data_IF_971490236722
#
_entry.id   IF_971490236722
#
_cell.length_a   1.000
_cell.length_b   1.000
_cell.length_c   1.000
_cell.angle_alpha   90.00
_cell.angle_beta   90.00
_cell.angle_gamma   90.00
#
_symmetry.space_group_name_H-M   'P 1'
#
loop_
_entity.id
_entity.type
_entity.pdbx_description
1 polymer ?
#
# COMPACT_ATOMS: atom_id res chain seq x y z
N UNK A 1 11.87 6.13 2.10
CA UNK A 1 11.24 6.77 1.00
C UNK A 1 12.39 8.12 0.58
N UNK A 2 12.44 7.91 -0.49
CA UNK A 2 13.48 9.33 -0.81
C UNK A 2 12.63 10.56 -0.63
N UNK A 3 13.08 11.47 0.21
CA UNK A 3 12.47 12.55 -0.25
C UNK A 3 12.89 13.60 -0.90
N UNK A 4 11.87 13.30 -1.95
CA UNK A 4 11.83 14.88 -3.02
C UNK A 4 11.96 16.48 -2.92
N UNK A 5 12.35 17.05 -3.85
CA UNK A 5 12.50 18.69 -3.26
C UNK A 5 10.54 18.93 -2.92
N UNK A 6 9.61 18.54 -3.47
CA UNK A 6 8.27 18.80 -3.42
C UNK A 6 7.42 17.29 -3.14
N UNK A 7 6.94 17.40 -1.94
CA UNK A 7 6.37 15.90 -1.77
C UNK A 7 5.07 16.32 -2.16
N UNK A 8 4.85 14.80 -2.14
CA UNK A 8 3.11 15.15 -2.90
C UNK A 8 2.56 13.59 -2.56
N UNK A 9 1.81 12.78 -1.99
CA UNK A 9 0.94 12.34 -1.22
C UNK A 9 -0.30 11.80 -3.20
N UNK A 10 -0.40 10.71 -3.12
CA UNK A 10 -1.58 10.54 -4.08
C UNK A 10 -2.93 9.72 -3.82
N UNK A 11 -3.62 10.38 -3.73
CA UNK A 11 -5.02 9.99 -2.86
C UNK A 11 -4.95 8.62 -3.79
N UNK A 12 -5.61 7.70 -2.93
CA UNK A 12 -6.19 6.09 -3.25
C UNK A 12 -7.55 6.34 -3.65
N UNK A 13 -8.67 6.29 -3.30
CA UNK A 13 -9.93 7.12 -3.57
C UNK A 13 -10.06 8.48 -3.76
N UNK A 14 -11.20 8.59 -4.89
CA UNK A 14 -11.84 10.25 -5.02
C UNK A 14 -11.99 11.20 -3.60
N UNK A 15 -12.57 10.48 -2.27
CA UNK A 15 -12.75 11.01 -1.21
C UNK A 15 -11.36 11.18 -0.64
N UNK A 16 -10.80 10.58 -0.52
CA UNK A 16 -8.92 10.68 -0.03
C UNK A 16 -8.33 12.12 -0.35
N UNK A 17 -9.02 12.79 -0.96
CA UNK A 17 -8.10 13.85 -1.40
C UNK A 17 -7.37 14.82 -0.58
N UNK A 18 -8.54 15.15 0.75
CA UNK A 18 -8.43 15.80 2.37
C UNK A 18 -6.99 14.99 3.10
N UNK A 19 -7.24 13.54 2.71
CA UNK A 19 -6.32 12.97 3.47
C UNK A 19 -5.12 13.38 3.08
N UNK A 20 -4.77 13.39 1.57
CA UNK A 20 -3.65 13.37 0.51
C UNK A 20 -2.79 14.40 0.80
N UNK A 21 -3.81 15.77 0.98
CA UNK A 21 -3.01 17.00 1.10
C UNK A 21 -2.59 17.17 2.47
N UNK A 22 -2.97 16.98 3.35
CA UNK A 22 -2.98 16.57 4.68
C UNK A 22 -1.08 16.05 5.04
N UNK A 23 -1.33 14.72 4.20
CA UNK A 23 -0.03 14.16 3.75
C UNK A 23 0.91 14.52 3.86
N UNK A 24 1.00 14.83 2.66
CA UNK A 24 1.69 16.06 1.55
C UNK A 24 2.25 17.18 2.55
N UNK A 25 1.63 18.10 3.59
CA UNK A 25 2.27 18.85 4.01
C UNK A 25 2.75 18.13 5.46
N UNK A 26 2.56 17.10 6.35
CA UNK A 26 2.95 16.49 6.89
C UNK A 26 4.60 15.98 6.80
N UNK A 27 4.26 15.33 5.61
CA UNK A 27 5.82 14.79 4.47
C UNK A 27 6.46 16.58 4.56
N UNK A 28 6.05 17.53 4.14
CA UNK A 28 6.99 18.36 3.93
C UNK A 28 7.54 19.47 5.27
N UNK A 29 6.81 18.73 6.70
CA UNK A 29 7.27 18.52 7.93
C UNK A 29 8.12 17.82 8.45
N UNK A 30 8.72 17.00 7.54
CA UNK A 30 9.58 15.81 8.22
C UNK A 30 8.75 14.80 9.02
N UNK A 31 6.91 14.57 9.06
CA UNK A 31 6.26 13.68 9.93
C UNK A 31 5.86 12.57 9.08
N UNK A 32 5.61 11.23 9.44
CA UNK A 32 4.98 10.32 8.54
C UNK A 32 4.02 10.15 9.41
N UNK A 33 2.42 9.59 9.00
CA UNK A 33 1.20 9.55 8.90
C UNK A 33 0.52 8.41 7.57
N UNK A 34 -0.06 7.50 8.23
CA UNK A 34 -0.64 6.57 7.05
C UNK A 34 -2.25 7.55 6.75
N UNK A 35 -2.31 7.50 5.55
CA UNK A 35 -3.59 8.40 5.11
C UNK A 35 -5.04 7.69 6.14
N UNK A 36 -5.44 6.41 6.38
CA UNK A 36 -5.86 5.65 7.17
C UNK A 36 -6.33 6.63 8.25
N UNK A 37 -5.05 6.61 9.35
CA UNK A 37 -5.03 7.62 10.20
C UNK A 37 -5.38 9.12 10.56
N UNK A 38 -4.86 9.67 9.08
CA UNK A 38 -5.48 10.90 9.06
C UNK A 38 -6.48 10.92 8.31
N UNK A 39 -7.73 10.03 7.87
CA UNK A 39 -9.10 10.18 7.38
C UNK A 39 -9.93 10.10 8.49
N UNK A 40 -9.18 9.37 9.86
CA UNK A 40 -9.59 9.39 11.11
C UNK A 40 -9.64 10.37 11.49
N UNK A 41 -8.31 11.40 11.66
CA UNK A 41 -8.26 12.51 12.33
C UNK A 41 -9.32 13.16 11.91
N UNK A 42 -9.98 13.72 10.43
CA UNK A 42 -9.94 14.59 9.94
C UNK A 42 -11.87 14.51 9.76
N UNK A 43 -12.36 12.82 10.00
CA UNK A 43 -13.66 12.77 10.01
C UNK A 43 -14.00 12.85 8.28
N UNK A 44 -13.04 12.16 7.01
CA UNK A 44 -13.30 11.90 6.12
C UNK A 44 -14.73 11.20 5.89
N UNK A 45 -15.67 11.48 5.15
CA UNK A 45 -16.54 10.66 4.90
C UNK A 45 -16.85 9.68 3.61
N UNK A 46 -17.58 9.28 3.05
CA UNK A 46 -18.04 9.07 1.46
C UNK A 46 -18.07 9.59 0.82
N UNK A 47 -18.22 11.42 1.08
CA UNK A 47 -18.98 12.63 0.29
C UNK A 47 -17.66 13.25 0.54
N UNK A 48 -16.30 13.17 1.11
CA UNK A 48 -15.12 13.55 0.99
C UNK A 48 -15.00 14.97 2.81
N UNK A 49 -14.07 15.72 2.62
CA UNK A 49 -14.40 16.61 3.92
C UNK A 49 -14.04 17.76 3.35
N UNK A 50 -14.46 18.43 4.21
CA UNK A 50 -15.22 19.88 4.45
C UNK A 50 -13.52 21.09 4.61
N UNK A 51 -13.56 21.85 4.39
CA UNK A 51 -12.74 23.04 4.78
C UNK A 51 -12.45 23.01 6.23
N UNK A 52 -13.51 22.91 7.16
CA UNK A 52 -14.06 23.31 8.22
C UNK A 52 -12.98 21.44 9.18
N UNK A 53 -13.30 20.72 8.31
CA UNK A 53 -12.77 19.41 8.94
C UNK A 53 -11.14 19.29 8.41
N UNK A 54 -10.77 19.72 7.75
CA UNK A 54 -9.15 20.17 7.18
C UNK A 54 -8.66 20.68 8.46
N UNK A 55 -9.09 22.24 8.98
CA UNK A 55 -9.12 23.07 9.79
C UNK A 55 -8.50 22.59 11.10
N UNK A 56 -9.88 21.63 11.78
CA UNK A 56 -9.56 20.51 13.11
C UNK A 56 -8.65 19.39 12.83
N UNK A 57 -8.87 18.81 11.43
CA UNK A 57 -8.00 17.63 11.26
C UNK A 57 -6.15 18.38 11.72
N UNK A 58 -5.69 19.63 11.30
CA UNK A 58 -4.65 19.76 11.08
C UNK A 58 -4.74 20.41 12.70
N UNK A 59 -5.35 21.25 13.38
CA UNK A 59 -5.29 21.49 14.70
C UNK A 59 -5.08 20.18 15.81
N UNK A 60 -6.00 19.07 15.67
CA UNK A 60 -5.71 17.90 16.23
C UNK A 60 -4.35 17.56 15.94
N UNK A 61 -3.39 17.70 14.82
CA UNK A 61 -2.35 17.42 14.22
C UNK A 61 -1.04 18.11 14.83
N UNK A 62 -1.57 19.40 15.98
CA UNK A 62 -0.55 19.91 16.44
C UNK A 62 -0.42 21.60 15.72
N UNK A 63 -0.64 21.67 14.79
CA UNK A 63 -0.81 22.77 14.14
C UNK A 63 -1.18 24.08 14.43
N UNK A 64 -0.85 24.99 14.25
CA UNK A 64 -1.92 26.34 14.22
C UNK A 64 -2.22 26.96 12.74
N UNK A 65 -3.33 26.87 12.95
CA UNK A 65 -4.35 26.99 11.84
C UNK A 65 -4.89 28.25 11.40
N UNK A 66 -5.09 28.81 9.84
CA UNK A 66 -5.49 29.51 9.60
C UNK A 66 -6.17 29.75 8.47
N UNK A 67 -7.89 29.82 8.07
CA UNK A 67 -8.33 29.34 6.82
C UNK A 67 -8.56 31.15 6.43
N UNK A 68 -8.50 31.48 5.47
CA UNK A 68 -8.36 32.75 4.95
C UNK A 68 -9.10 32.52 3.12
N UNK A 69 -9.98 34.23 3.67
CA UNK A 69 -10.80 33.54 1.88
C UNK A 69 -9.24 35.11 1.12
N UNK A 70 -8.84 34.53 -0.04
CA UNK A 70 -7.86 35.24 -0.42
C UNK A 70 -8.08 36.01 -2.05
N UNK A 71 -7.57 36.42 -2.84
CA UNK A 71 -7.93 36.24 -4.11
C UNK A 71 -5.83 35.92 -4.72
N UNK A 72 -5.44 34.95 -5.92
CA UNK A 72 -4.43 34.90 -6.53
C UNK A 72 -3.13 35.87 -5.96
N UNK A 73 -3.75 37.15 -6.34
CA UNK A 73 -2.56 38.47 -6.34
C UNK A 73 -1.83 38.64 -5.18
N UNK A 74 -2.66 38.15 -4.12
CA UNK A 74 -1.94 37.99 -2.42
C UNK A 74 -1.12 36.93 -2.09
N UNK A 75 -1.43 35.85 -3.02
CA UNK A 75 -0.17 34.24 -2.83
C UNK A 75 0.58 35.23 -3.37
N UNK A 76 1.77 35.61 -2.00
CA UNK A 76 3.10 36.70 -2.78
C UNK A 76 3.81 35.20 -1.86
N UNK A 77 5.81 35.72 -2.28
CA UNK A 77 6.33 34.95 -1.60
C UNK A 77 7.08 35.16 -0.27
N UNK A 78 6.18 36.14 0.08
CA UNK A 78 6.51 36.47 1.52
C UNK A 78 5.37 35.46 2.51
N UNK A 79 4.49 34.96 2.07
CA UNK A 79 3.24 34.31 2.65
C UNK A 79 4.25 32.52 3.13
N UNK A 80 3.78 31.99 4.48
CA UNK A 80 4.37 30.61 4.72
C UNK A 80 3.45 29.71 3.80
N UNK A 81 4.38 28.77 3.92
CA UNK A 81 4.44 27.78 2.55
C UNK A 81 4.72 26.70 3.30
N UNK A 82 4.47 25.24 3.29
CA UNK A 82 2.89 24.78 2.17
C UNK A 82 2.01 25.41 2.74
N UNK A 83 0.78 25.66 1.74
CA UNK A 83 -0.54 26.23 2.57
C UNK A 83 -1.07 25.14 1.69
N UNK A 84 -2.56 24.63 1.67
CA UNK A 84 -3.41 23.97 0.90
C UNK A 84 -4.79 25.25 0.47
N UNK A 85 -4.80 24.87 -0.76
CA UNK A 85 -5.75 25.62 -1.34
C UNK A 85 -6.99 24.50 -1.89
N UNK A 86 -8.20 25.25 -1.89
CA UNK A 86 -9.56 24.89 -2.22
C UNK A 86 -9.74 25.32 -3.73
N UNK A 87 -9.75 24.22 -4.79
CA UNK A 87 -9.61 24.64 -6.10
C UNK A 87 -10.79 23.73 -6.73
N UNK A 88 -11.62 23.98 -7.91
CA UNK A 88 -12.37 23.37 -8.94
C UNK A 88 -11.58 22.54 -9.50
N UNK A 89 -11.81 21.13 -9.92
CA UNK A 89 -11.59 20.08 -10.96
C UNK A 89 -11.65 20.98 -12.41
N UNK A 90 -11.55 20.24 -13.48
CA UNK A 90 -11.59 21.00 -14.95
C UNK A 90 -13.21 20.32 -14.90
N UNK A 91 -13.97 18.87 -14.25
CA UNK A 91 -15.01 18.62 -14.16
C UNK A 91 -16.11 19.34 -13.21
N UNK A 92 -15.91 20.49 -12.78
CA UNK A 92 -16.58 20.69 -11.31
C UNK A 92 -16.42 20.58 -9.93
N UNK A 93 -16.13 19.69 -9.89
CA UNK A 93 -15.90 19.04 -8.52
C UNK A 93 -14.72 19.48 -7.39
N UNK A 94 -15.65 19.86 -6.14
CA UNK A 94 -14.31 20.50 -5.05
C UNK A 94 -13.20 19.85 -5.11
N UNK A 95 -12.15 19.87 -4.86
CA UNK A 95 -10.44 19.86 -4.80
C UNK A 95 -9.75 20.41 -3.69
N UNK A 96 -8.74 19.76 -3.26
CA UNK A 96 -8.00 20.32 -2.51
C UNK A 96 -6.44 19.91 -3.03
N UNK A 97 -5.41 20.73 -2.52
CA UNK A 97 -4.09 20.88 -2.99
C UNK A 97 -2.89 22.23 -2.61
N UNK A 98 -1.99 21.34 -2.36
CA UNK A 98 -1.05 21.72 -1.27
C UNK A 98 0.03 22.85 -2.06
N UNK A 99 -0.15 23.82 -2.04
CA UNK A 99 0.83 25.35 -2.50
C UNK A 99 2.25 24.99 -1.74
N UNK A 100 3.20 24.46 -2.77
CA UNK A 100 4.40 24.50 -1.82
C UNK A 100 5.39 25.37 -1.98
N UNK A 101 5.19 26.44 -3.11
CA UNK A 101 6.01 28.02 -3.00
C UNK A 101 5.30 28.59 -4.37
N UNK A 102 4.98 29.94 -4.01
CA UNK A 102 5.06 30.76 -4.54
C UNK A 102 6.59 31.54 -5.14
N UNK A 103 6.83 31.84 -6.39
CA UNK A 103 8.54 32.20 -6.65
C UNK A 103 7.92 33.92 -7.25
N UNK A 104 9.15 34.70 -7.26
CA UNK A 104 9.11 36.12 -7.44
C UNK A 104 8.83 36.27 -8.87
N UNK A 105 8.94 35.28 -9.54
CA UNK A 105 8.27 35.52 -10.94
C UNK A 105 6.91 34.96 -11.68
N UNK A 106 6.13 34.56 -10.41
CA UNK A 106 4.91 34.73 -10.65
C UNK A 106 4.19 32.71 -10.51
N UNK A 107 5.44 32.49 -10.69
CA UNK A 107 4.97 30.64 -10.73
C UNK A 107 4.57 30.27 -9.70
N UNK A 108 3.64 29.22 -9.50
CA UNK A 108 2.85 28.86 -8.19
C UNK A 108 3.26 26.99 -8.59
N UNK A 109 3.80 26.33 -7.70
CA UNK A 109 4.35 25.06 -7.52
C UNK A 109 3.77 24.30 -6.54
N UNK A 110 2.54 23.40 -6.78
CA UNK A 110 1.43 22.75 -6.39
C UNK A 110 1.78 21.45 -6.54
N UNK A 111 1.34 20.89 -5.48
CA UNK A 111 1.11 19.32 -5.29
C UNK A 111 -0.72 19.41 -5.42
N UNK A 112 -0.59 18.07 -6.27
CA UNK A 112 -2.66 18.15 -6.76
C UNK A 112 -2.40 16.61 -6.24
N UNK A 113 -2.89 16.07 -5.16
CA UNK A 113 -3.01 14.59 -5.13
C UNK A 113 -3.58 13.46 -6.04
N UNK A 114 -4.62 14.31 -7.28
CA UNK A 114 -4.47 13.23 -8.57
C UNK A 114 -3.42 13.20 -9.40
N UNK A 115 -2.80 14.27 -9.98
CA UNK A 115 -2.14 14.35 -10.93
C UNK A 115 -0.24 14.84 -10.47
N UNK A 116 -0.28 14.65 -9.56
CA UNK A 116 1.06 14.94 -8.74
C UNK A 116 1.64 16.35 -8.74
N UNK A 117 2.94 16.75 -8.84
CA UNK A 117 3.29 18.22 -8.74
C UNK A 117 3.64 18.91 -9.84
N UNK A 118 2.58 20.01 -10.07
CA UNK A 118 2.46 20.34 -11.45
C UNK A 118 2.89 22.00 -10.93
N UNK A 119 3.09 22.82 -12.00
CA UNK A 119 3.15 24.42 -11.81
C UNK A 119 2.44 25.35 -12.66
N UNK A 120 1.77 26.13 -12.01
CA UNK A 120 0.68 27.26 -12.78
C UNK A 120 1.52 28.60 -12.77
N UNK A 121 1.06 29.19 -14.07
CA UNK A 121 1.22 31.32 -13.65
C UNK A 121 0.01 31.28 -13.08
N UNK A 122 0.19 32.63 -12.80
CA UNK A 122 -0.82 33.09 -12.13
C UNK A 122 -2.33 33.15 -12.72
N UNK A 123 -2.46 32.90 -13.82
CA UNK A 123 -3.45 33.23 -14.78
C UNK A 123 -4.14 31.26 -14.97
N UNK A 124 -3.22 30.63 -14.71
CA UNK A 124 -3.90 29.34 -14.93
C UNK A 124 -4.23 29.27 -13.74
N UNK A 125 -3.54 29.29 -12.73
CA UNK A 125 -4.02 29.22 -11.10
C UNK A 125 -5.25 29.42 -10.77
N UNK A 126 -5.55 31.09 -11.11
CA UNK A 126 -6.54 31.58 -10.84
C UNK A 126 -8.04 31.26 -11.79
N UNK A 127 -8.08 30.43 -12.83
CA UNK A 127 -9.26 29.97 -13.26
C UNK A 127 -9.60 28.90 -12.57
N UNK A 128 -8.59 28.02 -11.62
CA UNK A 128 -9.01 26.65 -10.73
C UNK A 128 -9.41 27.50 -9.21
N UNK A 129 -9.03 28.46 -8.93
CA UNK A 129 -9.16 28.72 -7.87
C UNK A 129 -10.38 29.19 -7.32
N UNK A 130 -11.14 28.88 -5.89
CA UNK A 130 -12.08 29.11 -5.39
C UNK A 130 -11.90 30.31 -4.09
N UNK A 131 -10.75 30.41 -4.43
CA UNK A 131 -10.70 31.82 -3.34
C UNK A 131 -10.01 31.45 -1.51
N UNK A 132 -10.15 30.33 -1.41
CA UNK A 132 -10.01 30.17 0.31
C UNK A 132 -8.86 29.22 -0.22
N UNK A 133 -7.80 29.70 1.11
CA UNK A 133 -6.43 29.15 1.49
C UNK A 133 -6.31 28.91 2.93
N UNK A 134 -5.66 27.93 3.43
CA UNK A 134 -5.48 27.11 4.76
C UNK A 134 -4.00 27.58 4.91
N UNK A 135 -3.49 28.62 5.49
CA UNK A 135 -2.41 28.35 6.09
C UNK A 135 -2.08 27.63 7.69
N UNK A 136 -0.96 27.03 7.55
CA UNK A 136 -0.41 26.40 9.25
C UNK A 136 0.98 26.85 9.57
N UNK A 137 1.20 25.90 10.64
CA UNK A 137 2.26 26.65 11.21
C UNK A 137 2.58 25.42 12.12
N UNK A 138 3.74 24.29 12.49
CA UNK A 138 3.50 23.40 13.26
C UNK A 138 3.89 24.42 15.27
N UNK A 139 2.65 23.89 15.93
CA UNK A 139 3.07 23.91 17.49
C UNK A 139 4.43 23.44 18.27
N UNK A 140 4.87 24.01 19.45
CA UNK A 140 5.73 23.18 20.08
C UNK A 140 5.55 22.06 20.60
N UNK A 141 3.88 21.25 20.19
CA UNK A 141 3.62 20.33 20.51
C UNK A 141 3.72 19.26 19.27
N UNK A 142 4.45 19.73 18.01
CA UNK A 142 4.59 18.96 17.00
C UNK A 142 5.55 18.56 16.83
N UNK A 143 5.61 16.49 17.11
CA UNK A 143 6.41 16.04 17.00
C UNK A 143 7.09 15.36 15.42
N UNK A 144 8.23 15.61 15.10
CA UNK A 144 8.60 15.43 13.92
C UNK A 144 8.92 13.88 13.94
N UNK A 145 8.28 12.68 13.51
CA UNK A 145 8.69 11.26 13.78
C UNK A 145 9.98 11.68 12.55
N UNK A 146 11.18 10.23 13.18
CA UNK A 146 11.96 9.83 12.23
C UNK A 146 10.87 9.15 10.89
N UNK A 147 11.24 9.87 10.19
CA UNK A 147 10.72 9.08 8.68
C UNK A 147 11.44 7.04 8.83
N UNK A 148 10.75 6.16 9.31
CA UNK A 148 10.92 5.20 9.37
C UNK A 148 10.14 3.70 8.12
N UNK A 149 10.20 4.39 7.03
CA UNK A 149 9.76 3.55 6.36
C UNK A 149 9.66 1.71 6.84
N UNK A 150 8.88 1.76 7.22
CA UNK A 150 8.44 0.05 7.88
C UNK A 150 7.69 -0.42 5.86
N UNK A 151 8.69 -0.60 5.06
CA UNK A 151 7.36 -1.42 4.23
C UNK A 151 6.52 -2.53 4.36
N UNK A 152 5.37 -2.89 3.32
CA UNK A 152 4.97 -3.60 3.49
C UNK A 152 5.53 -5.26 3.84
N UNK A 153 6.48 -4.98 2.84
CA UNK A 153 7.74 -5.90 3.49
C UNK A 153 8.29 -6.58 4.72
N UNK A 154 8.39 -5.40 5.58
CA UNK A 154 9.09 -5.47 6.38
C UNK A 154 7.88 -5.82 7.72
N UNK A 155 6.47 -5.79 7.74
CA UNK A 155 5.49 -6.22 8.41
C UNK A 155 5.21 -7.68 7.68
N UNK A 156 4.83 -7.97 6.01
CA UNK A 156 5.05 -9.59 5.92
C UNK A 156 6.47 -10.81 6.69
N UNK A 157 7.20 -9.98 6.44
CA UNK A 157 8.79 -10.54 7.10
C UNK A 157 8.54 -10.73 8.75
N UNK A 158 8.10 -9.72 9.56
CA UNK A 158 7.15 -10.22 10.70
C UNK A 158 6.35 -10.76 11.17
N UNK A 159 5.42 -10.97 10.36
CA UNK A 159 4.52 -12.17 10.44
C UNK A 159 4.65 -13.36 9.93
N UNK A 160 5.58 -13.67 9.00
CA UNK A 160 5.74 -15.18 8.50
C UNK A 160 6.72 -15.75 8.90
N UNK A 161 7.96 -14.51 9.36
CA UNK A 161 9.42 -15.16 10.23
C UNK A 161 8.98 -15.97 11.42
N UNK A 162 7.89 -15.65 12.58
CA UNK A 162 7.66 -15.89 13.89
C UNK A 162 7.62 -17.92 13.10
N UNK A 163 6.63 -18.09 12.58
CA UNK A 163 6.65 -19.63 11.98
C UNK A 163 6.93 -20.22 11.56
N UNK A 164 8.16 -19.85 11.56
CA UNK A 164 9.18 -21.30 11.41
C UNK A 164 9.28 -22.68 11.33
N UNK A 165 8.69 -23.44 11.80
CA UNK A 165 8.09 -24.98 11.71
C UNK A 165 7.35 -24.91 10.60
N UNK A 166 6.42 -24.02 10.39
CA UNK A 166 5.43 -24.32 9.22
C UNK A 166 6.14 -23.97 7.88
N UNK A 167 6.93 -22.91 8.15
CA UNK A 167 7.73 -22.64 6.88
C UNK A 167 8.36 -23.79 6.37
N UNK A 168 9.32 -24.58 6.86
CA UNK A 168 10.05 -25.82 7.03
C UNK A 168 9.55 -26.75 6.58
N UNK A 169 7.99 -27.26 6.84
CA UNK A 169 6.97 -28.23 6.63
C UNK A 169 6.79 -28.14 5.00
N UNK A 170 6.73 -27.11 5.08
CA UNK A 170 6.10 -26.55 3.39
C UNK A 170 7.25 -26.41 1.96
N UNK A 171 8.51 -25.85 2.63
CA UNK A 171 9.37 -26.14 1.84
C UNK A 171 9.84 -27.38 1.79
N UNK A 172 9.79 -28.21 3.18
CA UNK A 172 10.16 -29.69 2.71
C UNK A 172 9.18 -30.42 1.67
N UNK A 173 8.08 -30.53 2.04
CA UNK A 173 7.05 -30.78 1.02
C UNK A 173 7.01 -30.91 -0.51
N UNK A 174 7.68 -29.56 -0.59
CA UNK A 174 8.06 -28.97 -2.18
C UNK A 174 8.87 -29.34 -2.72
N UNK A 175 9.89 -29.83 -1.61
CA UNK A 175 11.08 -30.46 -2.42
C UNK A 175 10.98 -32.10 -2.46
N UNK A 176 10.46 -32.53 -1.49
CA UNK A 176 9.52 -33.85 -1.67
C UNK A 176 8.52 -34.06 -2.98
N UNK A 177 7.60 -33.05 -3.05
CA UNK A 177 6.90 -33.40 -4.31
C UNK A 177 7.98 -33.18 -5.82
N UNK A 178 7.85 -32.28 -6.00
CA UNK A 178 9.44 -32.13 -6.70
C UNK A 178 9.85 -33.04 -7.03
N UNK A 179 10.32 -33.57 -6.55
CA UNK A 179 11.44 -35.32 -6.74
C UNK A 179 10.16 -35.84 -6.99
N UNK A 180 9.73 -36.31 -6.26
CA UNK A 180 8.29 -36.78 -6.70
C UNK A 180 8.00 -37.00 -8.16
N UNK A 181 7.82 -35.97 -8.65
CA UNK A 181 7.11 -35.15 -9.98
C UNK A 181 8.16 -35.69 -11.18
N UNK A 182 9.57 -35.52 -10.48
CA UNK A 182 10.97 -35.67 -11.65
C UNK A 182 10.63 -37.29 -11.77
N UNK A 183 10.94 -37.87 -10.76
CA UNK A 183 10.36 -39.67 -10.90
C UNK A 183 9.41 -40.42 -11.73
N UNK A 184 8.73 -39.19 -11.69
CA UNK A 184 7.34 -39.51 -12.13
C UNK A 184 7.25 -39.60 -13.86
N UNK A 185 8.25 -38.49 -14.28
CA UNK A 185 8.51 -38.34 -15.73
C UNK A 185 9.60 -39.32 -16.50
N UNK A 186 10.39 -39.21 -15.21
CA UNK A 186 11.63 -40.24 -15.98
C UNK A 186 10.39 -42.11 -15.82
N UNK A 187 9.90 -42.14 -15.04
CA UNK A 187 8.83 -43.47 -15.02
C UNK A 187 8.29 -43.46 -16.68
N UNK A 188 7.04 -42.51 -16.68
CA UNK A 188 6.75 -42.53 -18.04
C UNK A 188 7.82 -42.43 -19.43
N UNK A 189 9.07 -41.86 -19.15
CA UNK A 189 9.98 -42.27 -20.22
C UNK A 189 10.25 -43.41 -20.71
N UNK A 190 10.67 -44.45 -19.41
CA UNK A 190 10.98 -45.67 -19.33
C UNK A 190 9.94 -46.67 -20.37
N UNK A 191 8.50 -46.26 -19.54
CA UNK A 191 7.15 -47.30 -20.37
C UNK A 191 7.45 -46.89 -22.10
N UNK A 192 7.27 -45.83 -22.40
CA UNK A 192 7.36 -45.06 -23.66
C UNK A 192 8.05 -46.21 -24.80
N UNK A 193 9.57 -46.57 -23.90
CA UNK A 193 10.83 -45.86 -24.94
C UNK A 193 11.36 -47.12 -24.82
N UNK A 194 11.20 -48.36 -24.01
CA UNK A 194 11.55 -49.21 -22.96
C UNK A 194 10.61 -50.63 -23.56
N UNK A 195 9.57 -50.19 -22.79
CA UNK A 195 8.50 -51.37 -22.06
C UNK A 195 7.84 -51.78 -23.34
N UNK A 196 6.93 -50.65 -24.11
CA UNK A 196 6.18 -50.61 -25.28
C UNK A 196 7.00 -51.38 -26.54
N UNK A 197 8.13 -50.94 -26.71
CA UNK A 197 8.90 -51.60 -28.14
C UNK A 197 9.17 -52.93 -28.14
N UNK A 198 9.86 -53.28 -27.00
CA UNK A 198 10.40 -54.90 -26.69
C UNK A 198 8.98 -55.61 -26.69
N UNK A 199 7.43 -55.40 -26.41
CA UNK A 199 6.55 -56.09 -26.21
C UNK A 199 6.53 -56.93 -24.86
N UNK A 200 6.88 -56.71 -23.50
CA UNK A 200 7.42 -57.22 -22.58
C UNK A 200 6.00 -57.03 -21.39
N UNK A 201 5.06 -57.91 -21.96
CA UNK A 201 3.79 -58.09 -21.24
C UNK A 201 3.31 -57.74 -19.75
N UNK A 202 4.58 -58.85 -19.20
CA UNK A 202 4.73 -59.40 -17.69
C UNK A 202 4.86 -58.12 -17.20
N UNK A 203 5.91 -57.59 -17.47
CA UNK A 203 6.52 -55.80 -17.17
C UNK A 203 5.81 -54.86 -17.37
N UNK A 204 5.13 -54.50 -18.24
CA UNK A 204 3.74 -53.84 -18.16
C UNK A 204 3.00 -53.64 -17.28
N UNK A 205 2.15 -54.84 -17.34
CA UNK A 205 1.27 -55.12 -15.80
C UNK A 205 1.38 -54.51 -14.33
N UNK A 206 2.60 -55.07 -14.44
CA UNK A 206 3.74 -55.43 -13.10
C UNK A 206 3.64 -53.33 -12.76
N UNK A 207 3.95 -52.56 -13.58
CA UNK A 207 4.25 -51.33 -13.90
C UNK A 207 2.95 -50.85 -13.81
N UNK A 208 1.64 -51.05 -14.07
CA UNK A 208 0.56 -50.00 -14.72
C UNK A 208 -0.12 -50.30 -13.02
N UNK A 209 -0.34 -51.39 -12.15
CA UNK A 209 -0.65 -51.56 -10.81
C UNK A 209 0.66 -50.96 -9.92
N UNK A 210 1.77 -51.11 -10.07
CA UNK A 210 2.54 -50.28 -9.03
C UNK A 210 2.13 -48.88 -9.34
N UNK A 211 1.95 -48.16 -10.67
CA UNK A 211 2.27 -47.14 -10.66
C UNK A 211 0.08 -46.38 -9.98
N UNK A 212 -0.59 -47.18 -11.01
CA UNK A 212 -1.73 -46.87 -10.64
C UNK A 212 -2.04 -47.04 -8.50
N UNK A 213 -1.25 -47.62 -7.74
CA UNK A 213 -1.29 -47.26 -6.71
C UNK A 213 -0.74 -46.31 -5.95
N UNK A 214 0.57 -46.04 -6.61
CA UNK A 214 1.33 -44.87 -6.20
C UNK A 214 0.58 -43.42 -6.32
N UNK A 215 -0.59 -43.33 -7.94
CA UNK A 215 -1.17 -41.91 -8.56
C UNK A 215 -2.40 -41.85 -7.50
N UNK A 216 -2.56 -43.44 -7.12
CA UNK A 216 -3.93 -43.25 -5.98
C UNK A 216 -3.45 -42.22 -4.32
N UNK A 217 -2.03 -42.72 -3.86
CA UNK A 217 -1.58 -42.25 -3.08
C UNK A 217 -0.81 -40.37 -3.02
N UNK A 218 -0.93 -40.59 -3.81
CA UNK A 218 -0.36 -38.85 -4.33
C UNK A 218 -1.51 -37.34 -3.73
N UNK A 219 -2.29 -38.10 -4.68
CA UNK A 219 -3.45 -36.63 -3.80
C UNK A 219 -4.21 -37.24 -2.45
N UNK A 220 -3.75 -38.48 -1.95
CA UNK A 220 -3.94 -38.15 -0.33
C UNK A 220 -3.12 -37.51 0.61
N UNK A 221 -1.56 -37.45 -0.21
CA UNK A 221 -0.74 -36.21 0.30
C UNK A 221 -1.02 -34.71 0.19
N UNK A 222 -1.42 -34.72 -0.59
CA UNK A 222 -1.45 -33.11 -1.31
C UNK A 222 -2.88 -32.30 -0.80
N UNK A 223 -3.63 -33.40 -0.12
CA UNK A 223 -5.21 -32.97 0.51
C UNK A 223 -5.00 -32.96 1.68
N UNK A 224 -4.71 -33.89 2.60
CA UNK A 224 -4.61 -33.61 3.90
C UNK A 224 -3.40 -32.74 4.93
N UNK A 225 -2.26 -32.80 4.27
CA UNK A 225 -0.84 -31.71 4.81
C UNK A 225 -1.75 -30.15 4.56
N UNK A 226 -2.17 -29.88 4.53
CA UNK A 226 -2.79 -28.41 4.32
C UNK A 226 -4.16 -28.66 5.54
N UNK A 227 -5.21 -29.94 5.83
CA UNK A 227 -6.20 -30.05 6.21
C UNK A 227 -5.53 -30.06 7.82
N UNK A 228 -4.48 -30.95 8.10
CA UNK A 228 -3.99 -31.07 9.52
C UNK A 228 -3.15 -29.75 9.88
N UNK A 229 -2.85 -28.74 9.01
CA UNK A 229 -2.09 -27.80 9.59
C UNK A 229 -3.17 -26.71 9.82
N UNK A 230 -4.18 -26.82 8.98
CA UNK A 230 -5.26 -25.99 9.43
C UNK A 230 -6.42 -25.89 11.03
N UNK A 231 -6.18 -27.34 11.10
CA UNK A 231 -6.55 -27.38 12.32
C UNK A 231 -5.58 -27.32 13.74
N UNK A 232 -4.34 -27.00 13.15
CA UNK A 232 -3.35 -26.55 14.13
C UNK A 232 -3.37 -25.34 14.73
N UNK A 233 -3.68 -24.24 13.39
CA UNK A 233 -4.02 -22.98 13.58
C UNK A 233 -5.44 -22.58 13.81
N UNK A 234 -6.08 -23.57 13.98
CA UNK A 234 -7.37 -23.29 14.51
C UNK A 234 -7.35 -23.53 15.81
N UNK A 235 -6.98 -24.20 16.71
CA UNK A 235 -7.16 -24.34 17.99
C UNK A 235 -6.58 -23.60 19.13
N UNK A 236 -6.88 -22.73 19.85
CA UNK A 236 -6.04 -21.67 20.61
C UNK A 236 -5.95 -22.22 21.81
N UNK A 237 -6.02 -23.59 22.07
CA UNK A 237 -6.02 -23.80 23.19
C UNK A 237 -4.45 -24.74 23.74
N UNK A 238 -3.58 -24.33 22.44
CA UNK A 238 -2.69 -25.30 22.86
C UNK A 238 -1.08 -24.47 22.73
N UNK A 239 -1.67 -22.94 23.12
CA UNK A 239 -0.65 -22.16 22.79
C UNK A 239 -0.28 -20.90 23.80
N UNK A 240 -1.19 -21.85 25.33
CA UNK A 240 -1.27 -21.29 26.99
C UNK A 240 -0.89 -22.07 28.01
N UNK A 241 0.02 -22.34 28.52
CA UNK A 241 1.38 -23.29 29.22
C UNK A 241 2.38 -23.49 28.86
N UNK A 242 3.40 -22.36 29.23
CA UNK A 242 4.42 -22.56 28.64
C UNK A 242 5.23 -21.27 28.81
#
# INVERSE_FOLDING_TARGET
MRLTKWQCTKQHDASDCAAAVISTVLLSYKRESTIMKIRETIGTDAYGTTVKGVVEGLEKLHFNVKAVRTSVDELTPKLTYPAIAHVVTNEGLQHFVVIHKVTKKGKIVVANPAKGVERYTREEFENIFQGVVIFMVPTSEFEATKIKGKGMFDLFVKLILPQKKLLGVIILASVLLTALGIISSFFAKIVMDEIIPYELKRTLYVFLIVFGFVSRSSPFLSVKLPLANSYLCTNPAINFSG
#
